data_IF_351311167954
#
_entry.id   IF_351311167954
#
_cell.length_a   1.000
_cell.length_b   1.000
_cell.length_c   1.000
_cell.angle_alpha   90.00
_cell.angle_beta   90.00
_cell.angle_gamma   90.00
#
_symmetry.space_group_name_H-M   'P 1'
#
loop_
_entity.id
_entity.type
_entity.pdbx_description
1 polymer ?
#
# COMPACT_ATOMS: atom_id res chain seq x y z
N UNK A 1 15.59 2.63 -30.23
CA UNK A 1 14.08 1.69 -30.18
C UNK A 1 15.18 0.62 -28.74
N UNK A 2 14.54 0.65 -28.19
CA UNK A 2 14.94 -0.50 -27.58
C UNK A 2 15.32 -2.05 -27.32
N UNK A 3 16.16 -2.43 -28.07
CA UNK A 3 16.29 -4.09 -28.93
C UNK A 3 16.84 -5.02 -27.83
N UNK A 4 16.14 -5.44 -26.81
CA UNK A 4 16.07 -6.48 -26.18
C UNK A 4 16.38 -7.91 -27.17
N UNK A 5 17.56 -8.76 -26.79
CA UNK A 5 17.69 -10.41 -27.54
C UNK A 5 16.52 -10.83 -27.15
N UNK A 6 15.55 -10.94 -28.04
CA UNK A 6 14.60 -12.22 -27.78
C UNK A 6 13.01 -11.61 -27.22
N UNK A 7 13.33 -10.38 -27.10
CA UNK A 7 11.55 -9.85 -27.18
C UNK A 7 11.49 -9.06 -28.59
N UNK A 8 9.67 -9.48 -29.07
CA UNK A 8 9.23 -8.78 -29.82
C UNK A 8 9.09 -7.26 -29.62
N UNK A 9 9.76 -6.93 -30.70
CA UNK A 9 10.01 -4.98 -30.95
C UNK A 9 8.18 -4.65 -30.89
N UNK A 10 7.97 -4.25 -30.14
CA UNK A 10 6.49 -3.70 -29.63
C UNK A 10 6.70 -2.37 -30.45
N UNK A 11 6.19 -2.23 -31.18
CA UNK A 11 5.86 -0.93 -31.74
C UNK A 11 4.88 -0.57 -30.97
N UNK A 12 4.63 0.05 -29.52
CA UNK A 12 4.19 1.02 -28.84
C UNK A 12 4.18 2.31 -29.35
N UNK A 13 2.93 2.31 -30.39
CA UNK A 13 2.29 3.39 -30.26
C UNK A 13 2.09 4.27 -29.76
N UNK A 14 2.24 6.06 -29.46
CA UNK A 14 2.11 6.83 -28.40
C UNK A 14 1.14 7.55 -28.93
N UNK A 15 -0.12 7.62 -27.72
CA UNK A 15 -1.58 8.37 -28.40
C UNK A 15 -1.08 9.98 -28.43
N UNK A 16 -1.78 10.72 -29.01
CA UNK A 16 -1.56 12.33 -29.14
C UNK A 16 -2.91 12.96 -29.25
N UNK A 17 -3.41 13.77 -28.42
CA UNK A 17 -3.20 14.24 -27.15
C UNK A 17 -3.11 13.17 -26.35
N UNK A 18 -2.61 13.04 -24.89
CA UNK A 18 -2.51 12.29 -24.18
C UNK A 18 -1.61 12.80 -22.60
N UNK A 19 -2.04 12.44 -21.57
CA UNK A 19 -1.12 12.48 -20.24
C UNK A 19 -0.59 10.94 -19.93
N UNK A 20 0.24 10.93 -19.82
CA UNK A 20 1.26 9.32 -19.49
C UNK A 20 1.25 9.24 -17.88
N UNK A 21 0.84 8.46 -17.43
CA UNK A 21 1.08 8.24 -16.03
C UNK A 21 2.50 6.93 -16.07
N UNK A 22 3.31 7.31 -15.89
CA UNK A 22 4.30 6.05 -15.79
C UNK A 22 4.97 5.77 -14.55
N UNK A 23 4.63 4.60 -14.07
CA UNK A 23 5.74 4.25 -12.59
C UNK A 23 7.16 3.65 -13.17
N UNK A 24 7.60 4.05 -12.14
CA UNK A 24 9.21 4.12 -12.25
C UNK A 24 9.75 3.08 -10.82
N UNK A 25 10.72 2.69 -11.45
CA UNK A 25 11.56 1.49 -9.86
C UNK A 25 11.53 2.03 -8.74
N UNK A 26 10.97 1.26 -8.54
CA UNK A 26 11.25 1.63 -6.77
C UNK A 26 12.54 1.31 -5.97
N UNK A 27 14.13 0.55 -6.69
CA UNK A 27 15.27 0.68 -5.89
C UNK A 27 16.06 -0.01 -6.80
N UNK A 28 15.71 -1.13 -7.87
CA UNK A 28 16.07 -1.99 -8.49
C UNK A 28 15.95 -1.23 -10.18
N UNK A 29 16.61 -0.80 -10.54
CA UNK A 29 16.26 -0.05 -12.24
C UNK A 29 15.54 -1.12 -12.75
N UNK A 30 16.42 -2.44 -13.05
CA UNK A 30 15.68 -3.40 -13.81
C UNK A 30 14.07 -3.94 -13.62
N UNK A 31 13.61 -3.36 -13.01
CA UNK A 31 12.30 -2.98 -12.56
C UNK A 31 11.22 -2.69 -13.47
N UNK A 32 12.20 -1.58 -13.93
CA UNK A 32 11.49 -0.67 -15.33
C UNK A 32 10.62 -1.39 -16.40
N UNK A 33 9.28 -1.47 -16.61
CA UNK A 33 9.06 -2.25 -17.90
C UNK A 33 9.31 -1.16 -19.42
N UNK A 34 9.54 -2.54 -20.34
CA UNK A 34 9.75 -1.86 -21.62
C UNK A 34 8.69 -0.89 -22.17
N UNK A 35 7.35 -1.51 -21.86
CA UNK A 35 6.44 -0.17 -22.48
C UNK A 35 6.52 0.96 -21.54
N UNK A 36 7.34 1.15 -20.55
CA UNK A 36 7.43 2.73 -19.74
C UNK A 36 8.92 3.29 -20.74
N UNK A 37 9.92 2.67 -20.81
CA UNK A 37 10.78 3.09 -21.74
C UNK A 37 10.16 3.52 -23.11
N UNK A 38 9.45 2.68 -24.15
CA UNK A 38 9.22 3.13 -24.98
C UNK A 38 7.89 4.46 -25.13
N UNK A 39 7.46 4.80 -24.02
CA UNK A 39 6.91 5.74 -23.61
C UNK A 39 7.70 6.85 -23.65
N UNK A 40 8.29 6.83 -22.37
CA UNK A 40 9.55 8.17 -22.49
C UNK A 40 10.09 8.46 -23.35
N UNK A 41 10.66 7.46 -23.78
CA UNK A 41 11.58 8.00 -25.34
C UNK A 41 10.55 8.56 -26.40
N UNK A 42 8.94 8.63 -26.09
CA UNK A 42 8.53 9.26 -27.25
C UNK A 42 7.51 10.33 -27.23
N UNK A 43 7.74 10.39 -25.51
CA UNK A 43 7.11 11.44 -25.07
C UNK A 43 7.20 13.53 -25.43
N UNK A 44 6.62 14.09 -25.10
CA UNK A 44 7.33 15.64 -25.79
C UNK A 44 8.10 15.86 -24.54
N UNK A 45 7.46 16.12 -22.97
CA UNK A 45 8.29 16.45 -22.19
C UNK A 45 7.96 15.12 -20.86
N UNK A 46 9.00 15.45 -19.72
CA UNK A 46 8.32 14.56 -18.83
C UNK A 46 8.70 15.01 -17.16
N UNK A 47 7.47 15.25 -17.27
CA UNK A 47 6.91 16.28 -15.58
C UNK A 47 7.66 14.69 -14.11
N UNK A 48 8.54 15.78 -13.89
CA UNK A 48 8.70 14.71 -12.57
C UNK A 48 8.93 15.45 -11.04
N UNK A 49 9.01 14.79 -10.31
CA UNK A 49 8.70 15.45 -8.82
C UNK A 49 10.69 16.22 -8.65
N UNK A 50 11.23 15.42 -8.26
CA UNK A 50 12.67 15.49 -8.19
C UNK A 50 13.36 15.47 -10.26
N UNK A 51 13.39 16.50 -10.85
CA UNK A 51 13.96 16.20 -11.86
C UNK A 51 15.53 15.66 -12.16
N UNK A 52 16.43 15.47 -10.79
CA UNK A 52 17.60 15.17 -10.79
C UNK A 52 17.54 13.54 -10.46
N UNK A 53 16.51 13.17 -9.97
CA UNK A 53 16.39 11.47 -10.23
C UNK A 53 15.81 10.89 -11.34
N UNK A 54 14.96 11.75 -11.71
CA UNK A 54 14.44 11.52 -12.91
C UNK A 54 15.45 11.49 -14.46
N UNK A 55 16.68 12.22 -13.89
CA UNK A 55 17.35 12.20 -15.55
C UNK A 55 18.18 11.22 -15.19
N UNK A 56 18.94 10.63 -13.89
CA UNK A 56 19.41 9.45 -14.09
C UNK A 56 19.02 7.95 -13.90
N UNK A 57 17.60 8.18 -14.40
CA UNK A 57 17.04 6.75 -14.82
C UNK A 57 16.87 7.08 -16.50
N UNK A 58 16.61 8.69 -16.74
CA UNK A 58 16.13 8.60 -18.12
C UNK A 58 17.75 8.07 -18.74
N UNK A 59 18.83 8.80 -18.11
CA UNK A 59 19.97 8.56 -18.70
C UNK A 59 20.46 7.02 -18.93
N UNK A 60 20.40 6.59 -17.54
CA UNK A 60 20.57 5.02 -17.88
C UNK A 60 19.93 4.31 -18.91
N UNK A 61 19.27 4.79 -19.88
CA UNK A 61 18.30 3.80 -20.49
C UNK A 61 18.99 4.76 -22.13
N UNK A 62 19.02 5.88 -22.12
CA UNK A 62 19.42 6.66 -23.12
C UNK A 62 18.48 7.27 -23.83
N UNK A 63 17.46 7.66 -22.33
CA UNK A 63 16.41 8.86 -23.05
C UNK A 63 16.73 9.85 -22.60
N UNK A 64 16.87 10.82 -24.10
CA UNK A 64 16.86 12.23 -24.08
C UNK A 64 15.70 12.74 -24.06
N UNK A 65 15.23 13.58 -23.09
CA UNK A 65 13.85 14.17 -23.06
C UNK A 65 13.89 15.37 -22.28
N UNK A 66 13.24 16.66 -22.78
CA UNK A 66 12.89 17.22 -21.81
C UNK A 66 12.44 16.96 -20.13
N UNK A 67 12.94 17.60 -19.16
CA UNK A 67 12.41 17.08 -18.03
C UNK A 67 11.62 18.49 -16.72
N UNK A 68 10.56 18.88 -16.99
CA UNK A 68 10.45 19.81 -16.09
C UNK A 68 9.49 19.14 -14.40
N UNK A 69 9.72 20.15 -13.57
CA UNK A 69 9.75 20.25 -12.21
C UNK A 69 8.25 20.19 -11.78
N UNK A 70 7.59 18.98 -11.34
CA UNK A 70 6.23 19.03 -10.47
C UNK A 70 6.34 18.16 -9.34
N UNK A 71 5.71 19.21 -8.34
CA UNK A 71 5.79 18.88 -6.82
C UNK A 71 4.98 19.27 -6.36
N UNK A 72 3.97 19.17 -4.91
CA UNK A 72 3.12 19.43 -4.23
C UNK A 72 2.70 20.97 -4.18
N UNK A 73 4.08 21.41 -4.23
CA UNK A 73 3.87 23.16 -3.98
C UNK A 73 3.34 24.11 -5.79
N UNK A 74 3.71 23.24 -6.54
CA UNK A 74 3.31 24.35 -8.51
C UNK A 74 2.36 23.54 -9.14
N UNK A 75 2.01 22.03 -8.52
CA UNK A 75 0.96 21.24 -8.93
C UNK A 75 -0.13 21.70 -9.46
N UNK A 76 -0.88 22.49 -8.90
CA UNK A 76 -2.16 23.35 -8.66
C UNK A 76 -1.71 24.35 -10.31
N UNK A 77 -0.98 25.35 -9.94
CA UNK A 77 -0.82 26.53 -10.63
C UNK A 77 -0.21 25.68 -12.18
N UNK A 78 0.38 25.13 -12.30
CA UNK A 78 0.47 23.92 -13.40
C UNK A 78 -0.55 23.17 -14.00
N UNK A 79 -1.04 22.73 -13.50
CA UNK A 79 -2.16 21.99 -13.88
C UNK A 79 -2.89 22.78 -15.41
N UNK A 80 -3.26 23.65 -15.34
CA UNK A 80 -3.84 24.37 -16.51
C UNK A 80 -2.76 24.73 -17.32
N UNK A 81 -1.71 25.06 -17.02
CA UNK A 81 -0.62 25.39 -18.04
C UNK A 81 -0.37 24.10 -19.01
N UNK A 82 -0.18 23.13 -18.00
CA UNK A 82 -0.25 21.57 -18.75
C UNK A 82 -0.94 21.38 -19.89
N UNK A 83 -2.23 21.32 -18.81
CA UNK A 83 -3.51 21.22 -20.22
C UNK A 83 -3.89 22.22 -21.20
N UNK A 84 -3.71 23.85 -20.98
CA UNK A 84 -3.55 24.85 -22.11
C UNK A 84 -2.30 23.75 -23.37
N UNK A 85 -1.24 23.22 -23.03
CA UNK A 85 -0.05 23.07 -23.62
C UNK A 85 -0.42 21.85 -24.85
N UNK A 86 -1.05 20.79 -23.56
CA UNK A 86 -1.40 19.22 -24.18
C UNK A 86 -2.53 19.85 -25.87
N UNK A 87 -3.52 21.08 -25.52
CA UNK A 87 -4.17 21.10 -26.07
C UNK A 87 -3.82 21.99 -27.32
N UNK A 88 -2.98 23.11 -27.14
CA UNK A 88 -2.28 23.84 -28.05
C UNK A 88 -1.79 23.09 -29.29
N UNK A 89 -1.50 21.33 -29.54
CA UNK A 89 -0.90 20.76 -30.65
C UNK A 89 -1.10 18.93 -30.19
N UNK A 90 -0.95 18.01 -30.79
CA UNK A 90 -0.73 16.71 -30.65
C UNK A 90 0.43 16.72 -29.90
N UNK A 91 0.40 16.76 -28.12
CA UNK A 91 1.30 16.64 -27.62
C UNK A 91 1.13 15.42 -26.70
N UNK A 92 2.04 14.86 -26.37
CA UNK A 92 1.73 13.87 -24.90
C UNK A 92 3.11 13.99 -23.48
N UNK A 93 2.76 14.05 -22.99
CA UNK A 93 3.34 14.36 -21.39
C UNK A 93 2.93 13.10 -20.97
N UNK A 94 4.33 12.74 -20.45
CA UNK A 94 4.32 11.76 -19.32
C UNK A 94 4.86 12.01 -17.96
N UNK A 95 4.08 12.14 -16.45
CA UNK A 95 4.43 12.12 -15.32
C UNK A 95 5.01 10.82 -14.80
N UNK A 96 5.93 11.17 -13.94
CA UNK A 96 6.72 10.59 -13.26
C UNK A 96 6.80 10.88 -11.83
N UNK A 97 7.11 9.76 -11.23
CA UNK A 97 7.44 10.15 -9.80
C UNK A 97 8.91 9.80 -9.67
N UNK A 98 9.49 10.20 -8.10
CA UNK A 98 10.97 9.71 -7.95
C UNK A 98 10.80 8.17 -7.72
N UNK A 99 9.69 7.45 -6.79
CA UNK A 99 9.80 6.11 -7.27
C UNK A 99 8.61 5.42 -7.46
N UNK A 100 8.18 4.25 -7.58
CA UNK A 100 6.91 4.03 -8.00
C UNK A 100 5.71 4.24 -8.83
N UNK A 101 5.02 4.14 -8.43
CA UNK A 101 3.15 4.62 -9.11
C UNK A 101 2.98 6.13 -8.63
N UNK A 102 3.03 6.91 -9.77
CA UNK A 102 2.63 8.24 -9.38
C UNK A 102 1.52 8.63 -9.07
N UNK A 103 1.22 9.68 -8.24
CA UNK A 103 0.22 10.47 -7.33
C UNK A 103 -0.52 9.23 -5.94
N UNK A 104 0.47 7.84 -6.06
CA UNK A 104 0.36 7.55 -4.66
C UNK A 104 1.55 8.00 -3.37
N UNK A 105 1.04 8.86 -2.46
CA UNK A 105 1.91 9.59 -1.86
C UNK A 105 2.87 10.26 -2.53
N UNK A 106 2.56 10.46 -3.91
CA UNK A 106 3.30 11.60 -4.83
C UNK A 106 2.50 12.85 -5.70
N UNK A 107 2.89 13.98 -5.88
CA UNK A 107 1.90 15.05 -6.46
C UNK A 107 1.67 14.45 -7.79
N UNK A 108 0.57 15.27 -8.33
CA UNK A 108 0.14 14.58 -9.40
C UNK A 108 -1.43 15.10 -9.38
N UNK A 109 -2.14 14.80 -8.39
CA UNK A 109 -3.39 14.90 -8.71
C UNK A 109 -4.55 15.86 -9.29
N UNK A 110 -3.91 17.20 -8.88
CA UNK A 110 -4.66 18.29 -9.65
C UNK A 110 -4.39 18.00 -11.53
N UNK A 111 -3.59 17.66 -11.58
CA UNK A 111 -3.01 17.57 -13.40
C UNK A 111 -3.73 16.57 -14.23
N UNK A 112 -3.73 15.70 -13.38
CA UNK A 112 -4.58 14.70 -13.39
C UNK A 112 -6.38 14.93 -13.70
N UNK A 113 -6.65 15.67 -12.86
CA UNK A 113 -7.83 16.03 -12.78
C UNK A 113 -8.29 17.04 -13.52
N UNK A 114 -7.18 18.04 -13.87
CA UNK A 114 -7.84 19.04 -14.47
C UNK A 114 -7.60 18.47 -16.20
N UNK A 115 -6.83 17.44 -16.73
CA UNK A 115 -6.74 16.86 -18.01
C UNK A 115 -7.87 15.93 -18.34
N UNK A 116 -8.42 15.36 -17.05
CA UNK A 116 -10.32 14.52 -17.21
C UNK A 116 -10.97 15.63 -17.37
N UNK A 117 -11.04 16.62 -17.00
CA UNK A 117 -12.00 17.77 -17.06
C UNK A 117 -11.80 18.44 -18.15
N UNK A 118 -11.13 18.31 -18.97
CA UNK A 118 -10.25 19.42 -19.93
C UNK A 118 -10.57 17.84 -21.29
N UNK A 119 -11.11 16.84 -21.07
CA UNK A 119 -11.78 15.44 -21.94
C UNK A 119 -10.00 15.44 -22.47
N UNK A 120 -9.45 15.58 -22.42
CA UNK A 120 -7.88 14.71 -22.56
C UNK A 120 -7.30 13.00 -21.59
N UNK A 121 -7.34 12.10 -22.90
CA UNK A 121 -6.74 10.63 -22.69
C UNK A 121 -6.17 10.73 -21.31
N UNK A 122 -5.89 10.10 -20.50
CA UNK A 122 -5.15 9.60 -19.37
C UNK A 122 -4.69 8.45 -19.63
N UNK A 123 -3.39 7.91 -19.60
CA UNK A 123 -3.42 6.63 -19.71
C UNK A 123 -1.97 6.12 -18.64
N UNK A 124 -2.43 5.01 -18.04
CA UNK A 124 -1.39 4.56 -16.79
C UNK A 124 -0.29 3.55 -17.67
N UNK A 125 0.52 3.46 -17.51
CA UNK A 125 1.78 2.43 -17.48
C UNK A 125 2.15 1.90 -16.50
N UNK A 126 1.67 0.98 -16.10
CA UNK A 126 2.03 -0.08 -14.65
C UNK A 126 3.25 -0.82 -15.10
N UNK A 127 4.04 -0.46 -13.67
CA UNK A 127 5.56 -1.05 -13.15
C UNK A 127 5.28 -1.15 -11.44
N UNK A 128 6.81 -0.92 -11.04
CA UNK A 128 6.89 -1.37 -9.53
C UNK A 128 5.64 -0.51 -8.64
N UNK A 129 5.53 -1.08 -7.67
CA UNK A 129 4.66 -0.78 -6.40
C UNK A 129 5.18 -1.04 -5.07
N UNK A 130 5.49 -0.07 -4.06
CA UNK A 130 6.14 -0.37 -2.96
C UNK A 130 4.86 -0.97 -1.98
N UNK A 131 3.73 -0.18 -2.44
CA UNK A 131 2.45 -0.75 -1.54
C UNK A 131 1.97 -2.29 -1.58
N UNK A 132 2.32 -2.52 -3.17
CA UNK A 132 1.38 -3.81 -3.27
C UNK A 132 2.81 -4.98 -3.54
N UNK A 133 4.33 -4.49 -3.51
CA UNK A 133 5.12 -5.29 -3.31
C UNK A 133 5.28 -5.79 -1.54
N UNK A 134 5.37 -4.92 -0.87
CA UNK A 134 5.18 -4.81 0.63
C UNK A 134 3.93 -5.94 0.91
N UNK A 135 2.94 -5.87 0.37
CA UNK A 135 1.76 -6.40 0.83
C UNK A 135 1.95 -8.26 0.51
N UNK A 136 2.11 -8.15 -0.93
CA UNK A 136 2.47 -9.54 -1.48
C UNK A 136 3.78 -10.50 -0.64
N UNK A 137 4.42 -9.67 -0.06
CA UNK A 137 6.18 -10.41 0.33
C UNK A 137 5.58 -10.33 2.15
N UNK A 138 4.87 -9.91 2.58
CA UNK A 138 3.98 -9.67 3.94
C UNK A 138 3.58 -10.89 4.85
N UNK A 139 3.07 -12.11 3.62
CA UNK A 139 2.24 -13.03 4.17
C UNK A 139 0.88 -12.99 4.75
N UNK A 140 0.49 -11.48 4.90
CA UNK A 140 -1.01 -11.33 5.63
C UNK A 140 -2.07 -11.25 4.33
N UNK A 141 -3.14 -11.22 4.54
CA UNK A 141 -4.33 -11.78 4.00
C UNK A 141 -4.07 -10.24 2.79
N UNK A 142 -4.32 -10.27 1.40
CA UNK A 142 -4.43 -9.61 0.94
C UNK A 142 -5.23 -8.94 -0.42
N UNK A 143 -5.90 -9.69 -0.12
CA UNK A 143 -7.52 -9.50 -0.51
C UNK A 143 -8.17 -8.49 -0.55
N UNK A 144 -8.28 -7.69 0.91
CA UNK A 144 -8.39 -6.42 1.38
C UNK A 144 -7.89 -5.85 1.92
N UNK A 145 -7.64 -4.81 1.60
CA UNK A 145 -6.60 -3.44 2.22
C UNK A 145 -6.92 -2.41 1.99
N UNK A 146 -5.93 -1.26 3.26
CA UNK A 146 -6.19 0.07 2.69
C UNK A 146 -4.78 0.64 2.89
N UNK A 147 -4.46 1.23 2.28
CA UNK A 147 -3.16 1.84 1.85
C UNK A 147 -3.48 3.56 2.59
N UNK A 148 -2.81 3.56 3.69
CA UNK A 148 -2.99 4.67 5.01
C UNK A 148 -1.85 6.47 4.50
N UNK A 149 -0.82 5.52 3.65
CA UNK A 149 0.34 6.63 3.18
C UNK A 149 1.21 6.80 4.58
N UNK A 150 1.66 8.22 5.25
CA UNK A 150 2.38 8.38 6.01
C UNK A 150 1.37 8.56 7.16
N UNK A 151 2.04 8.41 8.50
CA UNK A 151 1.29 8.48 9.52
C UNK A 151 1.73 10.24 10.34
N UNK A 152 0.98 10.45 10.65
CA UNK A 152 1.09 12.30 11.64
C UNK A 152 2.57 11.92 12.11
N UNK A 153 3.51 13.29 11.85
CA UNK A 153 5.32 12.91 12.89
C UNK A 153 4.87 13.45 14.26
N UNK A 154 3.94 13.76 14.96
CA UNK A 154 3.69 14.27 15.87
C UNK A 154 2.87 13.07 16.65
N UNK A 155 2.90 12.70 17.62
CA UNK A 155 2.65 11.52 18.51
C UNK A 155 1.69 10.82 18.62
N UNK A 156 0.91 12.44 19.11
CA UNK A 156 -0.58 11.82 19.88
C UNK A 156 -1.56 12.33 18.66
N UNK A 157 -1.26 12.85 17.02
CA UNK A 157 -1.72 12.82 16.09
C UNK A 157 -1.63 11.41 15.43
N UNK A 158 0.02 11.19 15.65
CA UNK A 158 -0.48 9.67 14.87
C UNK A 158 -1.05 8.33 15.98
N UNK A 159 -0.91 9.06 17.29
CA UNK A 159 -1.70 8.01 18.47
C UNK A 159 -3.37 8.07 18.13
N UNK A 160 -3.57 9.10 17.61
CA UNK A 160 -5.25 9.27 17.21
C UNK A 160 -5.65 8.88 15.69
N UNK A 161 -4.84 9.00 15.01
CA UNK A 161 -5.07 8.05 13.55
C UNK A 161 -5.17 6.73 13.72
N UNK A 162 -4.41 6.04 14.52
CA UNK A 162 -3.86 4.80 14.92
C UNK A 162 -5.15 4.08 15.29
N UNK A 163 -5.80 4.90 16.52
CA UNK A 163 -6.76 4.33 17.23
C UNK A 163 -8.14 4.17 16.30
N UNK A 164 -8.39 5.37 15.53
CA UNK A 164 -9.68 5.46 14.71
C UNK A 164 -9.48 3.86 13.24
N UNK A 165 -7.81 3.39 13.04
CA UNK A 165 -8.04 2.59 12.58
C UNK A 165 -7.75 0.70 13.56
N UNK A 166 -7.90 1.30 14.69
CA UNK A 166 -8.30 -0.32 15.75
C UNK A 166 -8.64 -1.33 15.35
N UNK A 167 -9.96 -1.04 15.02
CA UNK A 167 -10.84 -2.16 14.27
C UNK A 167 -11.22 -2.31 13.12
N UNK A 168 -10.00 -1.71 12.24
CA UNK A 168 -9.77 -2.33 10.78
C UNK A 168 -9.85 -3.78 10.65
N UNK A 169 -10.66 -4.09 9.30
CA UNK A 169 -10.79 -5.63 8.95
C UNK A 169 -10.29 -5.85 8.28
N UNK A 170 -9.27 -5.09 7.40
CA UNK A 170 -8.61 -5.16 6.02
C UNK A 170 -6.98 -5.12 6.74
N UNK A 171 -6.10 -5.52 5.93
CA UNK A 171 -4.51 -5.22 5.88
C UNK A 171 -4.72 -3.62 5.77
N UNK A 172 -3.73 -3.39 6.45
CA UNK A 172 -3.25 -2.14 6.54
C UNK A 172 -1.88 -2.34 6.13
N UNK A 173 -1.79 -0.78 4.91
CA UNK A 173 -0.35 -0.51 4.49
C UNK A 173 -0.23 0.91 4.59
N UNK A 174 1.29 1.19 5.32
CA UNK A 174 2.11 2.36 5.67
C UNK A 174 3.01 2.63 5.02
N UNK A 175 3.90 3.64 5.02
CA UNK A 175 5.34 4.22 4.81
C UNK A 175 5.62 4.51 5.73
N UNK A 176 6.67 4.74 6.08
CA UNK A 176 7.40 5.17 7.34
C UNK A 176 8.35 5.39 6.76
N UNK A 177 9.11 7.12 7.23
CA UNK A 177 10.21 7.02 7.25
C UNK A 177 11.85 6.67 8.39
N UNK A 178 12.89 6.28 7.58
CA UNK A 178 13.99 5.63 8.76
C UNK A 178 14.32 6.19 10.51
N UNK A 179 14.35 7.40 10.41
CA UNK A 179 14.08 7.70 11.71
C UNK A 179 13.08 7.54 12.89
N UNK A 180 11.84 7.05 12.48
CA UNK A 180 10.51 7.35 12.84
C UNK A 180 10.21 5.95 12.54
N UNK A 181 10.61 4.45 12.23
CA UNK A 181 9.97 3.40 12.64
C UNK A 181 10.05 3.06 13.45
N UNK A 182 11.00 3.14 14.43
CA UNK A 182 10.69 2.33 15.95
C UNK A 182 9.37 3.08 16.54
N UNK A 183 9.60 4.22 16.81
CA UNK A 183 8.73 5.03 17.15
C UNK A 183 7.66 4.79 16.95
N UNK A 184 6.75 4.34 15.75
CA UNK A 184 5.41 4.32 15.22
C UNK A 184 5.19 3.07 15.01
N UNK A 185 6.22 1.82 14.89
CA UNK A 185 5.98 0.48 15.75
C UNK A 185 5.55 0.55 17.73
N UNK A 186 5.90 1.21 18.01
CA UNK A 186 6.00 0.91 19.33
C UNK A 186 4.31 1.73 19.47
N UNK A 187 4.00 2.66 19.05
CA UNK A 187 2.63 2.96 19.22
C UNK A 187 1.54 2.36 18.51
N UNK A 188 2.26 1.89 17.37
CA UNK A 188 1.50 0.98 16.72
C UNK A 188 1.14 -0.04 17.70
N UNK A 189 1.93 -1.30 18.23
CA UNK A 189 1.98 -2.20 19.26
C UNK A 189 0.79 -1.83 20.28
N UNK A 190 0.94 -0.03 21.04
CA UNK A 190 0.50 0.45 21.98
C UNK A 190 -1.38 0.48 21.75
N UNK A 191 -1.26 0.49 20.44
CA UNK A 191 -2.85 0.65 20.07
C UNK A 191 -3.42 -0.14 19.50
N UNK A 192 -2.69 -1.26 18.45
CA UNK A 192 -3.77 -2.68 17.99
C UNK A 192 -3.22 -3.40 18.71
N UNK A 193 -2.50 -3.93 19.94
CA UNK A 193 -1.97 -4.38 20.76
C UNK A 193 -0.64 -5.33 20.36
N UNK A 194 0.17 -5.94 21.20
CA UNK A 194 1.04 -6.56 20.99
C UNK A 194 0.41 -8.03 20.05
N UNK A 195 -0.22 -8.47 20.11
CA UNK A 195 -0.39 -9.98 19.39
C UNK A 195 -0.77 -9.79 18.15
N UNK A 196 -1.48 -8.26 17.47
CA UNK A 196 -1.45 -8.40 16.24
C UNK A 196 -0.21 -8.48 15.47
N UNK A 197 -0.87 -9.27 13.95
CA UNK A 197 0.19 -9.41 12.72
C UNK A 197 0.73 -8.37 12.73
N UNK A 198 1.78 -8.20 12.27
CA UNK A 198 2.92 -7.25 11.44
C UNK A 198 3.98 -7.61 10.57
N UNK A 199 4.27 -7.03 9.79
CA UNK A 199 5.17 -7.19 8.54
C UNK A 199 5.63 -6.34 8.66
N UNK A 200 7.40 -5.69 8.46
CA UNK A 200 8.17 -4.67 8.24
C UNK A 200 9.25 -4.57 7.18
N UNK A 201 8.44 -4.41 6.18
CA UNK A 201 9.29 -4.59 4.45
C UNK A 201 10.18 -3.43 4.24
N UNK A 202 11.69 -3.43 4.31
CA UNK A 202 12.70 -2.73 4.22
C UNK A 202 13.16 -2.92 3.19
N UNK A 203 13.89 -1.76 2.66
CA UNK A 203 14.58 -1.75 1.10
C UNK A 203 14.10 -3.08 0.15
N UNK A 204 13.05 -3.22 -0.03
CA UNK A 204 12.22 -3.12 -0.99
C UNK A 204 13.15 -3.53 -2.32
N UNK A 205 13.14 -4.13 -3.27
CA UNK A 205 13.78 -4.69 -4.25
C UNK A 205 14.97 -4.38 -4.33
N UNK A 206 15.92 -4.21 -3.23
CA UNK A 206 17.00 -3.43 -3.10
C UNK A 206 18.52 -4.72 -2.61
N UNK A 207 19.47 -4.06 -3.27
CA UNK A 207 20.73 -5.35 -2.05
C UNK A 207 20.33 -5.71 -0.89
N UNK A 208 19.35 -5.14 0.15
CA UNK A 208 19.40 -5.35 1.36
C UNK A 208 17.96 -5.08 1.91
N UNK A 209 17.26 -6.01 0.85
CA UNK A 209 15.67 -6.29 1.01
C UNK A 209 15.73 -6.80 2.42
N UNK A 210 15.21 -6.77 2.89
CA UNK A 210 14.54 -7.81 4.47
C UNK A 210 13.03 -7.39 4.66
N UNK A 211 12.57 -8.51 4.79
CA UNK A 211 11.16 -8.46 5.55
C UNK A 211 11.00 -9.24 7.07
N UNK A 212 10.64 -8.36 8.28
CA UNK A 212 10.21 -8.63 9.62
C UNK A 212 9.31 -9.05 9.89
N UNK A 213 8.56 -10.34 9.92
CA UNK A 213 7.29 -10.74 10.28
C UNK A 213 7.30 -11.57 11.64
N UNK A 214 6.08 -11.30 11.98
CA UNK A 214 5.23 -11.61 13.20
C UNK A 214 4.14 -10.85 13.77
N UNK A 215 4.46 -11.15 15.59
CA UNK A 215 3.62 -9.72 15.96
C UNK A 215 4.40 -9.03 16.09
N UNK A 216 3.82 -7.76 17.13
CA UNK A 216 5.08 -6.26 17.12
C UNK A 216 5.68 -7.03 18.08
N UNK A 217 5.97 -7.53 19.09
CA UNK A 217 7.24 -7.88 20.32
C UNK A 217 8.24 -9.03 19.27
N UNK A 218 7.79 -9.38 18.37
CA UNK A 218 8.91 -10.41 17.66
C UNK A 218 9.55 -9.43 16.42
N UNK A 219 8.58 -8.66 15.88
CA UNK A 219 9.01 -8.10 14.99
C UNK A 219 10.50 -6.82 15.46
N UNK A 220 9.57 -6.21 16.90
CA UNK A 220 11.07 -5.43 17.40
C UNK A 220 12.00 -5.80 18.16
N UNK A 221 11.59 -7.07 18.26
CA UNK A 221 12.98 -7.82 18.76
C UNK A 221 13.97 -8.06 17.20
N UNK A 222 13.12 -8.57 16.45
CA UNK A 222 14.25 -8.82 15.44
C UNK A 222 14.83 -8.06 14.78
N UNK A 223 14.52 -6.64 14.77
CA UNK A 223 14.68 -5.16 14.40
C UNK A 223 15.95 -4.83 15.61
N UNK A 224 16.11 -5.40 16.92
CA UNK A 224 16.64 -4.87 17.77
C UNK A 224 18.08 -6.19 17.56
N UNK A 225 18.00 -6.76 17.00
CA UNK A 225 19.03 -7.42 16.62
C UNK A 225 19.87 -7.23 15.30
N UNK A 226 18.86 -6.52 14.33
CA UNK A 226 19.79 -6.18 13.26
C UNK A 226 20.61 -4.41 13.38
N UNK A 227 21.74 -4.30 13.04
CA UNK A 227 22.40 -3.11 13.09
C UNK A 227 21.73 -1.75 12.12
N UNK A 228 21.27 -2.51 10.98
CA UNK A 228 20.45 -1.73 9.61
C UNK A 228 18.96 -1.79 9.79
N UNK A 229 18.30 -2.05 11.48
CA UNK A 229 17.15 -2.03 10.88
C UNK A 229 16.60 -0.56 11.04
N UNK A 230 17.17 0.07 11.20
CA UNK A 230 16.97 1.88 10.95
C UNK A 230 17.28 2.56 9.63
N UNK A 231 17.58 1.59 9.13
CA UNK A 231 18.06 1.98 7.34
C UNK A 231 17.45 1.80 6.60
N UNK A 232 17.39 3.09 5.07
CA UNK A 232 16.54 2.60 4.27
C UNK A 232 15.17 3.26 4.42
N UNK A 233 14.71 2.72 3.79
CA UNK A 233 12.64 3.07 3.33
C UNK A 233 11.60 1.75 3.34
N UNK A 234 10.81 1.94 4.50
CA UNK A 234 9.68 1.09 4.88
C UNK A 234 8.75 1.05 4.55
N UNK A 235 8.07 0.12 4.40
CA UNK A 235 7.14 -0.24 4.37
C UNK A 235 6.36 -1.47 5.03
N UNK A 236 5.07 -0.67 6.20
CA UNK A 236 4.65 -1.28 7.23
C UNK A 236 3.71 -2.16 6.37
N UNK A 237 3.25 -3.38 6.72
CA UNK A 237 1.90 -3.81 6.74
C UNK A 237 1.59 -4.48 8.03
N UNK A 238 -0.19 -4.28 8.67
CA UNK A 238 -0.79 -4.51 9.85
C UNK A 238 -1.83 -5.68 9.50
N UNK A 239 -1.97 -7.08 10.00
CA UNK A 239 -3.18 -7.51 9.83
C UNK A 239 -4.20 -6.94 9.86
N UNK A 240 -5.62 -7.31 9.65
CA UNK A 240 -6.62 -7.02 10.15
C UNK A 240 -6.76 -7.46 11.44
N UNK A 241 -7.69 -6.57 12.47
CA UNK A 241 -8.14 -6.99 13.49
C UNK A 241 -9.52 -8.36 13.69
N UNK A 242 -8.87 -8.79 13.88
CA UNK A 242 -9.21 -10.28 13.82
C UNK A 242 -10.44 -10.65 15.21
N UNK A 243 -10.57 -9.59 16.18
CA UNK A 243 -11.57 -9.78 17.18
C UNK A 243 -12.64 -8.32 17.30
N UNK A 244 -12.50 -7.79 16.06
CA UNK A 244 -13.72 -6.75 15.47
C UNK A 244 -14.67 -7.41 14.81
N UNK A 245 -14.00 -8.52 13.76
CA UNK A 245 -15.23 -9.00 13.01
C UNK A 245 -16.11 -9.19 13.00
N UNK A 246 -17.35 -8.89 12.94
CA UNK A 246 -18.91 -8.50 13.26
C UNK A 246 -18.83 -9.77 12.85
N UNK A 247 -19.28 -10.56 14.40
CA UNK A 247 -19.79 -12.11 14.81
C UNK A 247 -18.22 -12.61 15.33
N UNK A 248 -17.40 -12.07 15.21
CA UNK A 248 -16.53 -12.57 16.10
C UNK A 248 -16.40 -11.93 18.08
N UNK A 249 -17.22 -11.76 17.96
CA UNK A 249 -18.01 -12.53 19.54
C UNK A 249 -17.88 -13.57 19.49
N UNK A 250 -16.97 -14.30 20.23
CA UNK A 250 -16.70 -15.45 20.27
C UNK A 250 -17.87 -16.31 20.35
N UNK A 251 -17.77 -17.47 19.20
CA UNK A 251 -19.36 -18.22 19.32
C UNK A 251 -19.47 -18.31 20.65
N UNK A 252 -18.36 -18.76 21.14
CA UNK A 252 -18.34 -18.85 22.96
C UNK A 252 -19.03 -18.27 23.75
N UNK A 253 -18.19 -16.87 23.87
CA UNK A 253 -19.33 -15.52 24.59
C UNK A 253 -20.79 -15.61 24.24
N UNK A 254 -21.40 -15.82 23.11
CA UNK A 254 -22.37 -15.35 22.40
C UNK A 254 -22.95 -16.66 23.32
N UNK A 255 -22.58 -17.69 23.18
CA UNK A 255 -23.07 -19.03 23.35
C UNK A 255 -23.33 -19.07 25.03
N UNK A 256 -22.09 -18.48 25.85
CA UNK A 256 -22.31 -18.32 27.11
C UNK A 256 -23.44 -17.60 27.69
N UNK A 257 -23.56 -16.20 27.27
CA UNK A 257 -24.81 -15.60 27.42
C UNK A 257 -25.72 -16.01 27.19
N UNK A 258 -26.65 -16.70 26.10
CA UNK A 258 -27.66 -17.24 25.88
C UNK A 258 -28.14 -18.68 26.52
N UNK A 259 -27.25 -19.45 27.11
CA UNK A 259 -26.99 -20.53 27.98
C UNK A 259 -27.86 -20.31 29.28
N UNK A 260 -27.72 -18.62 29.35
CA UNK A 260 -28.50 -18.42 30.66
C UNK A 260 -29.41 -18.05 30.52
N UNK A 261 -30.37 -18.28 29.88
CA UNK A 261 -31.76 -17.83 29.15
C UNK A 261 -32.24 -18.71 28.46
N UNK A 262 -31.46 -19.23 27.28
CA UNK A 262 -32.18 -20.66 26.17
C UNK A 262 -32.09 -21.59 27.12
N UNK A 263 -32.99 -22.92 26.57
CA UNK A 263 -32.60 -24.44 26.03
C UNK A 263 -31.19 -24.58 25.16
N UNK A 264 -30.20 -25.73 25.72
CA UNK A 264 -28.88 -25.26 24.84
C UNK A 264 -29.48 -25.72 23.27
N UNK A 265 -30.43 -26.40 22.84
CA UNK A 265 -30.67 -26.35 20.95
C UNK A 265 -30.78 -25.21 20.44
N UNK A 266 -31.81 -24.34 21.35
CA UNK A 266 -32.24 -23.11 20.99
C UNK A 266 -30.95 -21.79 20.99
N UNK A 267 -30.08 -22.20 22.03
CA UNK A 267 -28.80 -21.18 21.88
C UNK A 267 -27.65 -21.72 21.16
N UNK A 268 -27.66 -22.84 20.84
CA UNK A 268 -26.65 -23.13 19.65
C UNK A 268 -27.74 -22.84 18.50
N UNK A 269 -28.85 -22.81 18.19
CA UNK A 269 -29.31 -22.84 16.81
C UNK A 269 -28.82 -20.96 16.56
N UNK A 270 -29.27 -20.33 17.43
CA UNK A 270 -29.26 -18.72 17.32
C UNK A 270 -27.88 -18.39 17.60
N UNK A 271 -27.03 -19.07 18.00
CA UNK A 271 -25.42 -18.52 17.89
C UNK A 271 -25.04 -19.46 16.29
N UNK A 272 -25.54 -20.44 15.57
CA UNK A 272 -24.97 -20.74 14.65
C UNK A 272 -25.80 -20.07 13.55
N UNK A 273 -27.09 -19.31 13.59
CA UNK A 273 -27.45 -18.98 12.45
C UNK A 273 -26.51 -17.24 12.40
N UNK A 274 -26.41 -17.27 13.75
CA UNK A 274 -25.81 -15.62 14.04
C UNK A 274 -24.48 -15.21 13.73
N UNK A 275 -23.33 -16.43 13.68
CA UNK A 275 -22.46 -16.75 13.38
C UNK A 275 -21.73 -17.23 12.30
N UNK A 276 -22.77 -17.97 11.58
CA UNK A 276 -22.30 -19.31 10.70
C UNK A 276 -21.32 -20.33 11.11
N UNK A 277 -20.91 -20.36 12.36
CA UNK A 277 -20.20 -21.21 13.46
C UNK A 277 -21.13 -22.85 13.09
N UNK A 278 -20.33 -23.83 12.54
CA UNK A 278 -21.19 -25.19 12.38
C UNK A 278 -21.88 -25.66 14.19
N UNK A 279 -22.93 -26.21 13.54
CA UNK A 279 -23.70 -26.53 15.00
C UNK A 279 -22.74 -27.89 15.52
N UNK A 280 -22.48 -28.87 15.15
CA UNK A 280 -21.76 -29.65 15.99
C UNK A 280 -20.50 -28.84 16.78
N UNK A 281 -19.93 -28.13 16.02
CA UNK A 281 -19.43 -27.50 16.96
C UNK A 281 -19.16 -26.44 18.50
N UNK A 282 -20.69 -26.08 18.13
CA UNK A 282 -21.57 -25.28 19.18
C UNK A 282 -21.98 -26.30 20.04
N UNK A 283 -22.44 -27.29 20.07
CA UNK A 283 -22.72 -28.41 20.99
C UNK A 283 -21.61 -28.67 22.05
N UNK A 284 -20.42 -29.08 21.12
CA UNK A 284 -19.34 -29.59 21.86
C UNK A 284 -19.04 -28.44 22.65
N UNK A 285 -19.11 -27.48 22.64
CA UNK A 285 -18.61 -26.19 23.23
C UNK A 285 -19.36 -25.67 24.40
N UNK A 286 -20.78 -26.37 24.00
CA UNK A 286 -21.58 -25.57 25.06
C UNK A 286 -21.63 -27.01 26.26
N UNK A 287 -21.32 -27.97 25.61
CA UNK A 287 -21.01 -28.90 26.33
C UNK A 287 -19.43 -29.19 27.80
N UNK A 288 -18.76 -28.44 26.75
CA UNK A 288 -17.52 -27.75 27.92
C UNK A 288 -17.38 -27.22 28.81
N UNK A 289 -18.52 -26.06 28.40
CA UNK A 289 -18.83 -24.80 29.67
C UNK A 289 -19.73 -25.03 30.72
N UNK A 290 -20.60 -26.62 30.65
CA UNK A 290 -21.03 -26.58 32.12
C UNK A 290 -20.50 -27.82 32.87
N UNK A 291 -19.42 -28.27 32.15
CA UNK A 291 -18.88 -29.20 32.81
C UNK A 291 -17.27 -27.99 33.60
N UNK A 292 -17.58 -27.27 33.36
CA UNK A 292 -16.32 -25.90 33.52
C UNK A 292 -17.20 -25.37 34.64
N UNK A 293 -18.46 -24.97 35.05
CA UNK A 293 -19.14 -24.54 36.04
C UNK A 293 -19.45 -25.05 37.12
N UNK A 294 -19.35 -26.45 37.01
CA UNK A 294 -20.15 -27.62 38.37
C UNK A 294 -18.94 -27.62 39.36
N UNK A 295 -17.70 -26.49 39.38
CA UNK A 295 -16.67 -26.90 40.34
C UNK A 295 -16.44 -25.55 41.11
#
# INVERSE_FOLDING_TARGET
>A
MFNLPGYPATSVTIERPCLYLVATPIGNLGDITLRALHILAQVDVVLAEDTRTSIKLLDRYGISRPLESLHQHNEGARALQIVERIKAGPSAIALVSDAGTPLVSDPGYPVVRTCQDAGIPVRYIPGASAVLGALVVSGLPCDRFAFEGFLPTRQAARCARLNALKGEQRTLVYFEAPHRIRDTLADMRTVFGAPRAVCVVRELTKLHETAYRGNFDQVLSAMDADANATRGEFVIVVGADEQSRPGAETPTKLLSLLLTRLSRSDAVEVVSEATGYPRNLLYALALEMRNSGER
#
